data_IF_949381189444
#
_entry.id   IF_949381189444
#
_cell.length_a   1.000
_cell.length_b   1.000
_cell.length_c   1.000
_cell.angle_alpha   90.00
_cell.angle_beta   90.00
_cell.angle_gamma   90.00
#
_symmetry.space_group_name_H-M   'P 1'
#
loop_
_entity.id
_entity.type
_entity.pdbx_description
1 polymer ?
#
# COMPACT_ATOMS: atom_id res chain seq x y z
N UNK A 1 -21.03 2.76 -5.16
CA UNK A 1 -19.86 2.81 -6.51
C UNK A 1 -18.80 1.77 -6.16
N UNK A 2 -19.01 0.93 -6.57
CA UNK A 2 -17.35 -0.12 -6.52
C UNK A 2 -16.31 -0.01 -7.26
N UNK A 3 -15.50 0.45 -6.60
CA UNK A 3 -13.79 0.32 -7.06
C UNK A 3 -13.11 -0.71 -7.38
N UNK A 4 -12.74 -0.93 -8.52
CA UNK A 4 -11.95 -2.05 -9.37
C UNK A 4 -10.68 -2.10 -9.15
N UNK A 5 -10.01 -2.60 -8.69
CA UNK A 5 -8.25 -2.57 -8.60
C UNK A 5 -7.81 -3.59 -9.15
N UNK A 6 -6.49 -3.90 -10.14
CA UNK A 6 -5.72 -5.39 -10.08
C UNK A 6 -5.23 -5.79 -9.05
N UNK A 7 -5.01 -4.67 -7.75
CA UNK A 7 -3.62 -5.69 -6.59
C UNK A 7 -5.29 -4.51 -5.47
N UNK A 8 -5.33 -4.82 -3.96
CA UNK A 8 -5.53 -4.51 -3.03
C UNK A 8 -4.44 -4.54 -2.15
N UNK A 9 -4.30 -3.76 -1.58
CA UNK A 9 -3.29 -4.08 -0.29
C UNK A 9 -3.99 -3.19 1.02
N UNK A 10 -3.63 -4.25 1.96
CA UNK A 10 -4.19 -3.52 3.46
C UNK A 10 -2.90 -3.54 4.36
N UNK A 11 -2.61 -2.14 4.53
CA UNK A 11 -1.39 -2.12 5.25
C UNK A 11 -0.90 -0.94 4.05
N UNK A 12 -0.48 0.09 4.81
CA UNK A 12 0.19 1.55 4.38
C UNK A 12 1.84 1.67 4.35
N UNK A 13 2.37 0.41 5.75
CA UNK A 13 3.35 0.36 5.86
C UNK A 13 4.38 -0.16 4.70
N UNK A 14 5.68 -0.34 5.56
CA UNK A 14 6.99 -0.45 4.56
C UNK A 14 6.52 -1.77 3.91
N UNK A 15 6.34 -2.81 3.92
CA UNK A 15 6.10 -4.12 3.23
C UNK A 15 4.97 -3.62 1.90
N UNK A 16 3.86 -3.00 2.57
CA UNK A 16 2.34 -2.56 1.61
C UNK A 16 3.23 -1.64 0.78
N UNK A 17 3.88 -0.47 0.67
CA UNK A 17 4.25 0.16 0.03
C UNK A 17 5.41 -0.37 -1.17
N UNK A 18 6.43 -1.10 -0.29
CA UNK A 18 7.26 -1.64 -1.02
C UNK A 18 6.09 -2.65 -2.52
N UNK A 19 5.61 -3.32 -1.72
CA UNK A 19 4.77 -3.81 -2.92
C UNK A 19 3.73 -3.33 -3.58
N UNK A 20 3.15 -2.66 -3.36
CA UNK A 20 2.57 -1.36 -4.10
C UNK A 20 2.92 -0.82 -5.15
N UNK A 21 4.62 -0.08 -5.14
CA UNK A 21 5.88 0.20 -6.05
C UNK A 21 5.76 -0.84 -6.90
N UNK A 22 6.05 -1.97 -6.41
CA UNK A 22 6.39 -2.90 -7.32
C UNK A 22 5.65 -3.59 -8.57
N UNK A 23 4.03 -3.64 -7.60
CA UNK A 23 3.21 -3.97 -8.54
C UNK A 23 2.39 -2.58 -9.49
N UNK A 24 2.73 -1.05 -9.29
CA UNK A 24 2.42 -0.54 -9.91
C UNK A 24 3.37 -0.05 -11.08
N UNK A 25 5.05 -0.67 -10.96
CA UNK A 25 5.90 -0.41 -11.84
C UNK A 25 5.73 -1.51 -12.62
N UNK A 26 5.05 -2.47 -12.71
CA UNK A 26 4.50 -3.55 -13.80
C UNK A 26 3.48 -3.04 -14.15
N UNK A 27 3.04 -2.12 -14.49
CA UNK A 27 1.73 -1.39 -14.66
C UNK A 27 0.40 -2.01 -14.08
N UNK A 28 0.04 -2.49 -13.03
CA UNK A 28 -1.29 -2.62 -12.42
C UNK A 28 -1.85 -1.23 -11.76
N UNK A 29 -3.15 -1.46 -12.00
CA UNK A 29 -3.74 -0.65 -11.18
C UNK A 29 -3.89 -1.08 -9.68
N UNK A 30 -3.52 -0.37 -8.35
CA UNK A 30 -2.93 -0.72 -7.43
C UNK A 30 -3.94 0.10 -6.13
N UNK A 31 -4.91 -0.68 -5.45
CA UNK A 31 -5.45 0.11 -3.85
C UNK A 31 -4.67 -0.14 -2.77
N UNK A 32 -4.19 1.02 -2.08
CA UNK A 32 -3.96 0.85 -0.24
C UNK A 32 -4.56 1.12 0.31
N UNK A 33 -5.05 0.50 1.04
CA UNK A 33 -6.21 0.55 2.34
C UNK A 33 -5.27 0.64 4.15
N UNK A 34 -5.22 1.65 4.41
CA UNK A 34 -4.79 2.04 5.17
C UNK A 34 -5.48 2.22 6.92
N UNK A 35 -5.44 2.46 8.08
CA UNK A 35 -6.24 3.05 8.87
C UNK A 35 -5.90 4.70 9.01
N UNK A 36 -4.31 4.40 8.62
CA UNK A 36 -3.71 5.90 8.72
C UNK A 36 -2.74 5.93 10.12
N UNK A 37 -1.84 6.98 10.29
CA UNK A 37 -1.35 7.58 8.97
C UNK A 37 -0.32 6.59 8.19
N UNK A 38 -0.08 6.99 6.92
CA UNK A 38 0.67 6.04 6.23
C UNK A 38 2.08 6.31 6.48
N UNK A 39 3.06 4.81 6.22
CA UNK A 39 4.22 4.44 6.35
C UNK A 39 4.42 3.39 7.37
N UNK A 40 3.72 3.01 8.20
CA UNK A 40 3.17 2.05 8.70
C UNK A 40 4.50 1.84 10.50
N UNK A 41 4.70 1.11 11.37
CA UNK A 41 5.68 1.44 12.59
C UNK A 41 6.90 1.43 12.38
N UNK A 42 7.75 1.13 11.06
CA UNK A 42 9.35 1.29 10.99
C UNK A 42 9.23 2.85 10.78
N UNK A 43 8.42 3.46 9.93
CA UNK A 43 8.57 5.07 9.85
C UNK A 43 8.04 5.70 10.91
N UNK A 44 6.86 5.54 11.62
CA UNK A 44 6.38 6.25 12.20
C UNK A 44 6.68 6.38 13.64
N UNK A 45 7.00 4.97 14.30
CA UNK A 45 7.81 4.86 15.15
C UNK A 45 8.85 4.08 15.39
N UNK A 46 9.74 4.21 14.15
CA UNK A 46 11.06 3.56 14.47
C UNK A 46 10.69 1.92 13.69
N UNK A 47 11.68 1.16 13.36
CA UNK A 47 12.22 -0.31 13.47
C UNK A 47 13.52 0.04 14.60
#
# INVERSE_FOLDING_TARGET
MTHSHDIIIIGGGSAGYAAARTAQAEGADVGIVDQGPLGGLCILRGC
#
